data_IF_115718516434
#
_entry.id   IF_115718516434
#
_cell.length_a   1.000
_cell.length_b   1.000
_cell.length_c   1.000
_cell.angle_alpha   90.00
_cell.angle_beta   90.00
_cell.angle_gamma   90.00
#
_symmetry.space_group_name_H-M   'P 1'
#
loop_
_entity.id
_entity.type
_entity.pdbx_description
1 polymer ?
#
# COMPACT_ATOMS: atom_id res chain seq x y z
N UNK A 1 -45.99 4.40 29.97
CA UNK A 1 -45.20 5.17 28.68
C UNK A 1 -43.60 4.44 28.59
N UNK A 2 -43.11 3.90 27.58
CA UNK A 2 -41.93 3.24 27.07
C UNK A 2 -40.76 4.47 27.46
N UNK A 3 -40.87 5.58 27.15
CA UNK A 3 -40.23 6.79 27.25
C UNK A 3 -39.64 7.32 28.66
N UNK A 4 -40.19 6.69 29.77
CA UNK A 4 -39.88 6.47 31.20
C UNK A 4 -38.59 5.93 31.14
N UNK A 5 -38.63 4.67 31.03
CA UNK A 5 -37.95 3.87 31.26
C UNK A 5 -36.50 3.98 30.61
N UNK A 6 -36.72 4.41 29.40
CA UNK A 6 -35.12 5.50 28.32
C UNK A 6 -34.52 6.19 29.46
N UNK A 7 -35.32 7.54 29.51
CA UNK A 7 -34.74 8.17 30.99
C UNK A 7 -33.81 8.55 31.88
N UNK A 8 -34.11 6.99 32.53
CA UNK A 8 -33.90 6.31 33.60
C UNK A 8 -32.23 6.46 33.37
N UNK A 9 -31.49 7.32 34.70
CA UNK A 9 -30.31 7.67 34.82
C UNK A 9 -29.53 6.32 34.48
N UNK A 10 -29.73 5.06 34.80
CA UNK A 10 -29.38 3.66 34.37
C UNK A 10 -29.29 3.28 33.06
N UNK A 11 -30.22 3.55 32.23
CA UNK A 11 -30.44 3.40 30.30
C UNK A 11 -29.64 4.34 30.06
N UNK A 12 -29.75 5.54 30.10
CA UNK A 12 -28.84 6.99 29.63
C UNK A 12 -27.57 6.30 29.43
N UNK A 13 -26.79 5.84 31.11
CA UNK A 13 -25.41 5.68 31.30
C UNK A 13 -25.18 4.29 30.13
N UNK A 14 -25.87 3.30 30.29
CA UNK A 14 -25.65 2.29 29.61
C UNK A 14 -25.46 2.56 28.05
N UNK A 15 -26.65 3.26 27.56
CA UNK A 15 -26.79 4.10 26.24
C UNK A 15 -25.29 4.67 25.95
N UNK A 16 -25.09 4.84 26.60
CA UNK A 16 -23.35 6.00 26.56
C UNK A 16 -22.45 4.99 26.58
N UNK A 17 -22.41 3.99 27.33
CA UNK A 17 -21.51 3.21 27.15
C UNK A 17 -21.11 2.49 25.89
N UNK A 18 -22.61 1.84 25.77
CA UNK A 18 -22.81 1.13 24.01
C UNK A 18 -22.13 1.82 23.53
N UNK A 19 -22.51 3.51 23.16
CA UNK A 19 -22.00 4.49 22.11
C UNK A 19 -20.25 4.36 22.18
N UNK A 20 -19.85 4.53 23.41
CA UNK A 20 -18.10 4.71 23.54
C UNK A 20 -17.47 3.56 22.94
N UNK A 21 -18.49 2.24 23.20
CA UNK A 21 -17.65 1.20 22.97
C UNK A 21 -17.76 0.82 21.45
N UNK A 22 -18.76 1.07 20.50
CA UNK A 22 -19.02 1.11 19.09
C UNK A 22 -18.05 1.85 18.55
N UNK A 23 -17.48 3.04 19.63
CA UNK A 23 -16.52 4.31 18.55
C UNK A 23 -15.19 3.94 19.11
N UNK A 24 -15.23 2.77 19.69
CA UNK A 24 -13.80 2.17 20.03
C UNK A 24 -13.41 0.87 19.24
N UNK A 25 -14.53 0.07 19.04
CA UNK A 25 -14.04 -1.19 17.97
C UNK A 25 -14.06 -0.20 16.63
N UNK A 26 -14.94 0.98 16.19
CA UNK A 26 -14.41 1.25 14.89
C UNK A 26 -13.38 1.94 14.73
N UNK A 27 -12.43 2.73 15.66
CA UNK A 27 -11.17 2.98 15.61
C UNK A 27 -10.17 2.00 15.47
N UNK A 28 -10.73 0.95 16.45
CA UNK A 28 -9.65 -0.54 16.05
C UNK A 28 -9.46 -1.05 14.98
N UNK A 29 -10.99 -0.92 14.12
CA UNK A 29 -11.41 -1.68 12.47
C UNK A 29 -10.77 -0.86 11.59
N UNK A 30 -10.53 0.52 11.92
CA UNK A 30 -9.63 1.56 10.86
C UNK A 30 -8.22 1.09 10.93
N UNK A 31 -7.88 1.29 12.56
CA UNK A 31 -6.04 1.27 12.35
C UNK A 31 -5.78 -0.21 11.99
N UNK A 32 -6.62 -1.17 12.16
CA UNK A 32 -6.12 -2.55 11.82
C UNK A 32 -5.97 -2.87 10.59
N UNK A 33 -7.08 -1.99 9.61
CA UNK A 33 -7.02 -1.92 7.90
C UNK A 33 -6.28 -1.19 7.18
N UNK A 34 -5.87 -0.38 7.95
CA UNK A 34 -4.45 0.66 7.46
C UNK A 34 -3.18 -0.03 6.91
N UNK A 35 -3.52 -0.46 8.87
CA UNK A 35 -2.00 -1.50 9.29
C UNK A 35 -1.56 -2.64 8.24
N UNK A 36 -2.58 -3.81 7.70
CA UNK A 36 -2.88 -4.48 6.58
C UNK A 36 -2.59 -4.02 5.31
N UNK A 37 -3.58 -2.94 5.15
CA UNK A 37 -3.02 -2.45 3.50
C UNK A 37 -1.44 -1.75 3.79
N UNK A 38 -0.70 -1.09 4.84
CA UNK A 38 -0.02 -0.51 4.60
C UNK A 38 1.26 -1.67 4.38
N UNK A 39 1.35 -2.58 5.04
CA UNK A 39 1.95 -3.57 5.02
C UNK A 39 1.98 -4.23 3.63
N UNK A 40 0.90 -4.88 3.09
CA UNK A 40 0.89 -5.29 1.64
C UNK A 40 1.34 -4.34 1.03
N UNK A 41 1.22 -2.94 1.00
CA UNK A 41 2.18 -2.12 0.07
C UNK A 41 3.59 -1.76 0.16
N UNK A 42 3.93 -2.31 1.58
CA UNK A 42 5.38 -2.56 1.62
C UNK A 42 5.60 -3.53 0.92
N UNK A 43 5.42 -4.94 0.69
CA UNK A 43 5.46 -5.96 0.11
C UNK A 43 5.69 -5.66 -1.30
N UNK A 44 4.65 -4.99 -1.92
CA UNK A 44 4.95 -4.71 -3.36
C UNK A 44 6.27 -4.26 -3.75
N UNK A 45 5.73 -2.52 -2.63
CA UNK A 45 7.14 -1.83 -2.96
C UNK A 45 8.80 -2.65 -2.74
N UNK A 46 8.86 -3.57 -2.20
CA UNK A 46 9.70 -4.72 -1.90
C UNK A 46 10.19 -5.46 -2.98
N UNK A 47 9.39 -5.63 -3.42
CA UNK A 47 9.03 -6.91 -4.70
C UNK A 47 9.40 -6.13 -5.86
N UNK A 48 9.25 -4.58 -6.23
CA UNK A 48 9.73 -3.60 -7.13
C UNK A 48 10.86 -3.61 -7.43
N UNK A 49 11.69 -3.32 -5.84
CA UNK A 49 12.53 -2.78 -6.13
C UNK A 49 13.80 -4.06 -6.36
N UNK A 50 13.18 -4.96 -5.58
CA UNK A 50 14.05 -6.82 -5.46
C UNK A 50 14.50 -6.92 -7.32
N UNK A 51 13.05 -6.67 -8.06
CA UNK A 51 13.17 -6.89 -9.33
C UNK A 51 14.06 -5.72 -10.40
N UNK A 52 14.13 -4.56 -9.87
CA UNK A 52 14.68 -3.76 -10.71
C UNK A 52 16.04 -3.73 -10.43
N UNK A 53 16.54 -3.77 -9.00
CA UNK A 53 17.91 -4.32 -9.17
C UNK A 53 18.26 -5.98 -9.88
N UNK A 54 17.60 -6.89 -9.90
CA UNK A 54 17.89 -7.82 -10.85
C UNK A 54 17.92 -7.71 -12.23
N UNK A 55 17.25 -6.79 -12.90
CA UNK A 55 17.70 -6.19 -14.04
C UNK A 55 18.56 -5.16 -13.62
N UNK A 56 19.30 -4.10 -13.41
CA UNK A 56 20.50 -3.91 -13.37
C UNK A 56 21.55 -5.02 -13.06
N UNK A 57 21.41 -5.44 -12.48
CA UNK A 57 21.89 -6.96 -11.99
C UNK A 57 22.45 -7.50 -13.43
N UNK A 58 21.30 -8.15 -14.28
CA UNK A 58 21.19 -8.68 -15.10
C UNK A 58 22.29 -8.26 -16.14
N UNK A 59 23.40 -8.51 -16.72
CA UNK A 59 24.30 -7.78 -17.86
C UNK A 59 22.96 -7.92 -19.08
N UNK A 60 22.65 -6.81 -19.76
CA UNK A 60 22.39 -6.74 -20.96
C UNK A 60 22.36 -8.12 -21.56
N UNK A 61 22.01 -8.46 -22.57
CA UNK A 61 22.31 -9.43 -23.42
C UNK A 61 23.07 -9.00 -24.65
N UNK A 62 24.22 -10.06 -24.61
CA UNK A 62 25.16 -9.60 -25.97
C UNK A 62 24.30 -9.26 -27.24
N UNK A 63 23.01 -9.52 -27.42
CA UNK A 63 22.43 -9.59 -28.68
C UNK A 63 21.36 -7.93 -28.29
N UNK A 64 21.19 -7.54 -27.36
CA UNK A 64 20.89 -6.48 -27.16
C UNK A 64 21.54 -5.05 -27.31
N UNK A 65 22.96 -5.63 -26.80
CA UNK A 65 24.00 -4.78 -27.07
C UNK A 65 24.75 -4.56 -28.58
N UNK A 66 24.23 -5.79 -29.05
CA UNK A 66 25.10 -6.04 -30.44
C UNK A 66 23.92 -5.13 -31.43
N UNK A 67 22.90 -4.95 -31.22
CA UNK A 67 21.83 -4.29 -32.29
C UNK A 67 22.44 -2.39 -31.88
N UNK A 68 21.98 -1.96 -30.62
CA UNK A 68 22.85 -0.80 -30.45
C UNK A 68 24.45 -0.58 -30.73
N UNK A 69 25.09 -1.12 -30.57
CA UNK A 69 26.67 -1.33 -31.23
C UNK A 69 27.04 -1.20 -32.33
N UNK A 70 25.87 -1.16 -33.68
CA UNK A 70 26.08 -1.26 -35.12
C UNK A 70 25.74 -0.14 -35.17
N UNK A 71 24.83 1.06 -34.38
CA UNK A 71 24.80 2.28 -35.13
C UNK A 71 25.53 3.35 -35.03
N UNK A 72 27.01 3.43 -34.66
CA UNK A 72 27.90 4.12 -34.56
C UNK A 72 29.19 3.93 -35.04
N UNK A 73 29.24 3.47 -35.70
CA UNK A 73 30.86 2.98 -36.89
C UNK A 73 31.35 3.45 -37.88
N UNK A 74 29.97 3.78 -38.89
CA UNK A 74 30.75 3.69 -40.32
C UNK A 74 29.61 4.94 -41.14
N UNK A 75 28.80 6.10 -40.66
CA UNK A 75 28.09 7.10 -41.06
C UNK A 75 28.63 8.21 -41.14
N UNK A 76 29.75 8.71 -39.90
CA UNK A 76 30.57 9.93 -40.70
C UNK A 76 31.52 9.89 -41.87
N UNK A 77 30.99 9.97 -42.84
CA UNK A 77 31.67 10.18 -44.24
C UNK A 77 32.13 11.58 -43.97
N UNK A 78 33.98 11.36 -44.08
CA UNK A 78 34.73 12.62 -44.27
C UNK A 78 34.06 13.61 -45.85
N UNK A 79 33.49 14.70 -45.82
CA UNK A 79 33.86 15.42 -47.17
C UNK A 79 33.93 16.91 -46.07
#
# INVERSE_FOLDING_TARGET
MKWLEIIQPKNIKRLKYDWDNWTQVDHFRVEYASRILFYEMNQDKAKAIRGSNAIRLSKPSSLLLSLYCQIDSNDIVTN
#
